data_IF_874679356286
#
_entry.id   IF_874679356286
#
_cell.length_a   1.000
_cell.length_b   1.000
_cell.length_c   1.000
_cell.angle_alpha   90.00
_cell.angle_beta   90.00
_cell.angle_gamma   90.00
#
_symmetry.space_group_name_H-M   'P 1'
#
loop_
_entity.id
_entity.type
_entity.pdbx_description
1 polymer ?
#
# COMPACT_ATOMS: atom_id res chain seq x y z
N UNK A 1 -9.74 -15.71 13.22
CA UNK A 1 -8.97 -15.17 12.13
C UNK A 1 -8.24 -14.21 12.71
N UNK A 2 -6.39 -14.27 11.72
CA UNK A 2 -6.08 -12.88 12.11
C UNK A 2 -6.47 -11.16 11.58
N UNK A 3 -6.58 -10.67 12.43
CA UNK A 3 -6.79 -9.06 11.93
C UNK A 3 -5.69 -8.60 11.17
N UNK A 4 -6.03 -7.38 9.97
CA UNK A 4 -5.03 -6.77 9.58
C UNK A 4 -5.42 -5.27 9.63
N UNK A 5 -5.15 -4.47 10.42
CA UNK A 5 -4.97 -3.24 10.85
C UNK A 5 -3.66 -2.64 9.99
N UNK A 6 -4.32 -1.49 9.11
CA UNK A 6 -3.92 -0.76 8.17
C UNK A 6 -3.34 0.74 8.46
N UNK A 7 -2.12 1.22 8.47
CA UNK A 7 -1.97 2.52 9.61
C UNK A 7 -1.08 3.30 8.08
N UNK A 8 -1.79 4.60 8.36
CA UNK A 8 -1.43 5.55 7.55
C UNK A 8 -2.08 6.39 6.22
N UNK A 9 -1.94 7.01 5.79
CA UNK A 9 -2.82 8.31 5.55
C UNK A 9 -3.70 7.72 4.54
N UNK A 10 -5.04 8.53 4.51
CA UNK A 10 -6.02 8.74 4.10
C UNK A 10 -5.91 9.90 3.81
N UNK A 11 -6.49 10.33 1.89
CA UNK A 11 -6.06 11.37 1.25
C UNK A 11 -7.29 11.82 0.26
N UNK A 12 -7.23 13.11 -0.13
CA UNK A 12 -8.09 13.21 -1.21
C UNK A 12 -7.47 14.28 -2.27
N UNK A 13 -7.70 13.07 -3.25
CA UNK A 13 -6.32 13.09 -4.88
C UNK A 13 -7.45 13.89 -5.59
N UNK A 14 -6.83 14.80 -6.19
CA UNK A 14 -7.12 16.36 -7.15
C UNK A 14 -6.39 15.13 -8.40
N UNK A 15 -6.78 15.16 -9.54
CA UNK A 15 -6.26 14.39 -10.94
C UNK A 15 -6.75 15.56 -11.67
N UNK A 16 -5.71 15.86 -12.05
CA UNK A 16 -5.77 17.06 -13.77
C UNK A 16 -4.29 16.43 -14.53
N UNK A 17 -4.61 15.78 -15.89
CA UNK A 17 -4.09 15.44 -16.66
C UNK A 17 -3.43 17.01 -17.93
N UNK A 18 -2.62 16.71 -18.02
CA UNK A 18 -1.77 17.98 -18.51
C UNK A 18 -1.14 17.23 -19.93
N UNK A 19 -0.44 18.12 -20.86
CA UNK A 19 0.30 17.33 -21.91
C UNK A 19 1.91 16.97 -21.22
N UNK A 20 2.64 18.09 -20.45
CA UNK A 20 3.74 17.63 -19.72
C UNK A 20 3.53 18.72 -18.77
N UNK A 21 4.73 18.14 -17.56
CA UNK A 21 5.00 19.21 -16.96
C UNK A 21 5.29 20.51 -17.31
N UNK A 22 5.10 21.46 -16.73
CA UNK A 22 5.95 23.27 -16.94
C UNK A 22 7.09 23.11 -16.52
N UNK A 23 7.84 23.42 -17.47
CA UNK A 23 9.05 24.15 -16.99
C UNK A 23 9.05 25.38 -15.57
N UNK A 24 10.46 25.37 -15.14
CA UNK A 24 9.70 26.78 -14.10
C UNK A 24 9.45 28.05 -15.12
N UNK A 25 8.75 28.55 -13.95
CA UNK A 25 8.29 29.95 -14.77
C UNK A 25 7.36 30.43 -16.02
N UNK A 26 7.03 28.42 -16.54
CA UNK A 26 5.88 28.40 -17.99
C UNK A 26 4.59 28.19 -17.21
N UNK A 27 3.95 27.43 -17.99
CA UNK A 27 2.60 27.33 -18.13
C UNK A 27 2.22 26.64 -19.17
N UNK A 28 1.26 25.53 -18.12
CA UNK A 28 0.56 24.47 -19.52
C UNK A 28 -1.13 24.26 -18.98
N UNK A 29 -1.83 24.24 -20.03
CA UNK A 29 -3.43 24.04 -19.86
C UNK A 29 -3.56 22.42 -19.15
N UNK A 30 -4.28 22.36 -18.24
CA UNK A 30 -4.80 21.00 -17.88
C UNK A 30 -5.80 20.48 -18.37
N UNK A 31 -6.68 19.42 -18.40
CA UNK A 31 -8.29 19.59 -18.29
C UNK A 31 -8.48 17.94 -17.55
N UNK A 32 -9.50 17.82 -17.42
CA UNK A 32 -10.00 16.10 -16.77
C UNK A 32 -9.74 16.78 -15.20
N UNK A 33 -9.94 17.27 -14.66
CA UNK A 33 -9.81 17.85 -13.44
C UNK A 33 -10.95 16.95 -12.93
N UNK A 34 -10.47 16.26 -11.46
CA UNK A 34 -11.42 15.68 -10.81
C UNK A 34 -10.98 14.90 -9.72
N UNK A 35 -11.67 15.08 -8.35
CA UNK A 35 -11.19 14.52 -7.00
C UNK A 35 -11.88 13.32 -6.95
N UNK A 36 -11.15 12.33 -6.23
CA UNK A 36 -11.65 10.97 -5.56
C UNK A 36 -10.84 11.01 -4.06
N UNK A 37 -11.30 9.71 -3.03
CA UNK A 37 -10.71 9.76 -2.21
C UNK A 37 -9.76 8.32 -2.31
N UNK A 38 -8.28 8.88 -1.96
CA UNK A 38 -7.08 8.01 -2.13
C UNK A 38 -6.30 8.21 -0.59
N UNK A 39 -5.18 7.94 -1.25
CA UNK A 39 -4.03 7.86 0.72
C UNK A 39 -3.63 6.12 0.33
N UNK A 40 -2.20 6.11 -0.14
CA UNK A 40 -2.01 4.73 0.12
C UNK A 40 -2.17 3.88 1.43
N UNK A 41 -2.72 4.28 2.42
CA UNK A 41 -3.30 3.10 3.56
C UNK A 41 -4.46 2.99 3.39
N UNK A 42 -5.52 4.32 2.93
CA UNK A 42 -6.76 3.93 2.84
C UNK A 42 -6.96 3.02 1.91
N UNK A 43 -6.09 3.13 0.27
CA UNK A 43 -6.72 2.18 -1.05
C UNK A 43 -5.71 0.85 -0.40
N UNK A 44 -5.40 0.36 0.44
CA UNK A 44 -4.91 -1.35 0.81
C UNK A 44 -5.77 -1.71 1.77
N UNK A 45 -6.55 -0.88 2.52
CA UNK A 45 -7.52 -1.10 3.43
C UNK A 45 -9.13 -1.79 2.55
N UNK A 46 -9.29 -0.49 1.88
CA UNK A 46 -10.25 -0.61 0.89
C UNK A 46 -10.37 -2.34 0.34
N UNK A 47 -9.32 -2.53 -0.39
CA UNK A 47 -8.96 -3.83 -1.17
C UNK A 47 -8.73 -4.38 -0.40
N UNK A 48 -8.26 -4.72 0.73
CA UNK A 48 -8.24 -6.03 2.04
C UNK A 48 -9.59 -6.14 2.24
N UNK A 49 -10.41 -5.69 2.76
CA UNK A 49 -11.56 -5.63 3.21
C UNK A 49 -12.58 -6.20 1.96
N UNK A 50 -12.41 -5.55 0.77
CA UNK A 50 -13.08 -6.44 -0.20
C UNK A 50 -13.06 -8.07 -0.88
N UNK A 51 -11.83 -8.73 0.22
CA UNK A 51 -11.52 -9.36 -0.10
C UNK A 51 -11.60 -10.27 0.69
N UNK A 52 -12.48 -10.07 1.63
CA UNK A 52 -12.61 -10.82 3.12
C UNK A 52 -11.83 -10.84 3.90
N UNK A 53 -11.27 -10.32 3.43
CA UNK A 53 -9.83 -10.06 5.15
C UNK A 53 -10.57 -9.28 6.29
N UNK A 54 -10.53 -9.78 7.32
CA UNK A 54 -11.12 -8.88 8.16
C UNK A 54 -10.01 -7.86 8.82
N UNK A 55 -10.27 -6.63 8.18
CA UNK A 55 -9.41 -5.17 8.08
C UNK A 55 -9.82 -4.15 9.10
N UNK A 56 -8.58 -3.74 9.84
CA UNK A 56 -9.17 -2.22 10.69
C UNK A 56 -8.20 -1.12 9.67
N UNK A 57 -8.72 -0.42 10.20
CA UNK A 57 -7.90 1.19 9.31
C UNK A 57 -7.62 2.10 10.23
N UNK A 58 -6.26 2.53 10.10
CA UNK A 58 -5.95 3.61 11.94
C UNK A 58 -5.34 4.70 10.76
N UNK A 59 -6.01 6.18 10.93
CA UNK A 59 -5.55 7.51 10.28
C UNK A 59 -5.93 8.57 10.86
N UNK A 60 -6.01 9.42 10.15
CA UNK A 60 -6.63 10.79 10.52
C UNK A 60 -7.40 11.25 8.83
N UNK A 61 -8.30 12.63 9.35
CA UNK A 61 -8.89 13.44 8.48
C UNK A 61 -9.45 14.44 9.18
N UNK A 62 -9.21 15.85 8.36
CA UNK A 62 -9.62 17.07 8.84
C UNK A 62 -10.78 17.02 9.57
N UNK A 63 -11.64 18.51 9.33
CA UNK A 63 -13.08 18.99 9.59
C UNK A 63 -13.76 19.47 8.52
N UNK A 64 -13.27 19.55 7.48
CA UNK A 64 -13.40 20.07 5.97
C UNK A 64 -14.71 19.33 5.50
N UNK A 65 -14.79 20.08 4.38
CA UNK A 65 -16.16 18.86 3.60
C UNK A 65 -15.39 17.78 3.05
N UNK A 66 -14.25 18.03 2.72
CA UNK A 66 -13.20 16.91 1.95
C UNK A 66 -12.85 15.33 2.94
N UNK A 67 -13.04 16.14 4.32
CA UNK A 67 -12.83 15.34 5.15
C UNK A 67 -13.78 14.08 5.67
N UNK A 68 -15.07 15.02 5.71
CA UNK A 68 -16.52 14.15 5.49
C UNK A 68 -16.84 13.13 4.40
N UNK A 69 -15.70 13.73 2.92
CA UNK A 69 -16.10 12.72 2.40
C UNK A 69 -15.10 11.49 2.02
N UNK A 70 -14.15 11.44 2.39
CA UNK A 70 -13.54 10.78 2.97
C UNK A 70 -13.63 9.36 3.67
N UNK A 71 -14.06 10.33 5.22
CA UNK A 71 -14.74 9.51 6.38
C UNK A 71 -16.16 8.30 5.69
N UNK A 72 -17.15 9.41 5.07
CA UNK A 72 -17.93 8.84 4.55
C UNK A 72 -17.56 7.38 3.37
N UNK A 73 -16.51 7.61 2.66
CA UNK A 73 -16.33 6.68 1.37
C UNK A 73 -15.36 5.50 2.74
N UNK A 74 -14.88 5.64 3.43
CA UNK A 74 -14.40 4.17 4.11
C UNK A 74 -15.69 3.45 5.21
N UNK A 75 -16.43 3.94 5.78
CA UNK A 75 -17.36 4.20 6.01
C UNK A 75 -18.63 3.15 5.04
N UNK A 76 -18.86 3.18 3.84
CA UNK A 76 -19.43 2.82 2.94
C UNK A 76 -18.50 1.72 2.19
N UNK A 77 -17.18 1.48 2.40
CA UNK A 77 -16.20 0.04 2.50
C UNK A 77 -16.57 -1.16 3.59
N UNK A 78 -16.04 -2.25 3.16
CA UNK A 78 -16.37 -3.19 4.10
C UNK A 78 -15.24 -3.38 4.84
N UNK A 79 -14.35 -2.16 5.73
CA UNK A 79 -13.49 -2.27 6.21
C UNK A 79 -14.57 -2.46 8.36
N UNK A 80 -13.96 -3.32 9.06
CA UNK A 80 -14.88 -3.72 9.89
C UNK A 80 -14.34 -2.78 10.79
N UNK A 81 -13.57 -2.51 11.30
CA UNK A 81 -13.10 -1.52 12.63
C UNK A 81 -12.48 0.12 11.58
N UNK A 82 -12.73 1.30 12.08
CA UNK A 82 -12.23 2.27 11.77
C UNK A 82 -11.40 3.10 13.01
N UNK A 83 -10.39 3.53 12.91
CA UNK A 83 -9.49 4.62 14.47
C UNK A 83 -9.52 5.70 13.68
N UNK A 84 -9.93 6.16 12.93
CA UNK A 84 -10.32 7.63 12.41
C UNK A 84 -10.16 8.58 13.54
N UNK A 85 -8.65 9.57 13.62
CA UNK A 85 -8.68 10.35 14.25
C UNK A 85 -9.02 11.86 13.29
N UNK A 86 -10.50 12.87 13.88
CA UNK A 86 -10.39 14.02 13.61
C UNK A 86 -9.79 15.36 14.01
N UNK A 87 -8.88 16.21 13.15
CA UNK A 87 -8.07 16.98 13.62
C UNK A 87 -8.09 18.23 13.01
N UNK A 88 -8.00 19.33 13.98
CA UNK A 88 -7.94 20.46 13.38
C UNK A 88 -7.49 20.81 12.18
N UNK A 89 -8.08 21.50 11.25
CA UNK A 89 -8.05 22.18 9.76
C UNK A 89 -7.93 20.86 8.47
N UNK A 90 -7.88 21.08 7.55
CA UNK A 90 -7.95 20.61 6.22
C UNK A 90 -7.97 18.91 6.11
N UNK A 91 -8.22 18.27 5.55
CA UNK A 91 -7.92 16.87 4.92
C UNK A 91 -6.57 17.27 4.20
N UNK A 92 -6.34 15.83 4.23
CA UNK A 92 -4.60 15.43 3.92
C UNK A 92 -5.01 15.58 2.41
N UNK A 93 -4.49 16.36 1.59
CA UNK A 93 -4.74 16.37 0.29
C UNK A 93 -3.99 16.81 -1.13
N UNK A 94 -3.90 16.01 -1.77
CA UNK A 94 -2.75 16.06 -2.68
C UNK A 94 -3.37 15.99 -4.25
N UNK A 95 -2.64 16.81 -5.13
CA UNK A 95 -2.56 17.18 -6.22
C UNK A 95 -1.68 15.89 -7.73
N UNK A 96 -2.19 15.27 -8.09
CA UNK A 96 -1.58 14.21 -8.71
C UNK A 96 -2.29 15.05 -10.90
N UNK A 97 -0.74 14.98 -11.00
CA UNK A 97 -0.50 15.74 -12.06
C UNK A 97 -0.39 14.61 -12.90
N UNK A 98 -1.03 14.36 -14.13
CA UNK A 98 -0.49 12.96 -15.10
C UNK A 98 -0.10 13.65 -16.97
N UNK A 99 0.91 13.42 -16.82
CA UNK A 99 1.54 14.08 -18.32
C UNK A 99 1.15 12.82 -19.40
N UNK A 100 1.47 13.66 -20.77
CA UNK A 100 0.88 12.80 -22.00
C UNK A 100 1.39 11.22 -22.32
N UNK A 101 2.50 11.00 -21.69
CA UNK A 101 3.06 9.68 -21.64
C UNK A 101 2.00 8.89 -20.52
N UNK A 102 1.42 9.22 -19.27
CA UNK A 102 0.96 8.60 -18.37
C UNK A 102 1.46 8.43 -17.20
N UNK A 103 2.91 9.33 -17.38
CA UNK A 103 3.33 9.51 -15.98
C UNK A 103 3.11 10.47 -14.98
N UNK A 104 2.92 10.43 -13.28
CA UNK A 104 2.58 10.62 -12.64
C UNK A 104 3.01 11.50 -11.59
N UNK A 105 3.08 13.00 -11.51
CA UNK A 105 3.94 13.86 -10.41
C UNK A 105 2.66 13.95 -9.21
N UNK A 106 2.97 13.88 -8.04
CA UNK A 106 2.43 13.99 -6.82
C UNK A 106 2.91 15.30 -5.91
N UNK A 107 2.11 16.28 -5.50
CA UNK A 107 2.23 16.94 -5.27
C UNK A 107 1.53 17.75 -3.52
N UNK A 108 1.99 17.25 -2.44
CA UNK A 108 1.08 17.23 -1.24
C UNK A 108 0.81 19.05 -1.14
N UNK A 109 -0.83 19.22 -1.06
CA UNK A 109 -1.28 20.50 -0.55
C UNK A 109 -1.48 20.84 1.12
N UNK A 110 -1.43 19.67 1.47
CA UNK A 110 -1.28 19.88 3.48
C UNK A 110 -0.52 19.20 3.95
N UNK A 111 -0.36 19.51 5.03
CA UNK A 111 0.74 19.32 5.57
C UNK A 111 0.38 17.58 6.56
N UNK A 112 1.41 16.74 6.24
CA UNK A 112 1.55 15.36 7.18
C UNK A 112 1.74 15.82 8.47
N UNK A 113 0.45 14.51 8.80
CA UNK A 113 -0.06 14.96 10.87
C UNK A 113 -0.11 13.61 11.52
N UNK A 114 0.25 12.29 10.19
CA UNK A 114 0.42 10.96 10.49
C UNK A 114 0.99 10.89 11.75
N UNK A 115 2.09 12.03 12.57
CA UNK A 115 2.55 11.79 13.95
C UNK A 115 1.27 11.81 15.42
N UNK A 116 0.23 12.29 14.93
CA UNK A 116 -1.31 11.90 15.32
C UNK A 116 -1.87 10.81 15.61
N UNK A 117 -1.53 9.91 14.77
CA UNK A 117 -1.95 8.88 14.77
C UNK A 117 -1.13 7.66 15.37
N UNK A 118 -2.24 7.35 16.23
CA UNK A 118 -1.88 5.79 17.15
C UNK A 118 -2.27 4.39 17.34
N UNK A 119 -1.77 3.13 16.74
CA UNK A 119 -2.50 2.09 17.19
C UNK A 119 -2.78 1.68 18.67
N UNK A 120 -2.24 2.39 19.48
CA UNK A 120 -2.04 1.94 21.25
C UNK A 120 -3.17 2.07 21.44
N UNK A 121 -4.15 3.01 21.46
CA UNK A 121 -5.74 2.87 21.05
C UNK A 121 -6.69 1.75 20.66
N UNK A 122 -6.36 0.81 20.11
CA UNK A 122 -6.65 -0.09 19.41
C UNK A 122 -6.72 -1.93 20.10
N UNK A 123 -7.35 -2.45 20.12
CA UNK A 123 -7.07 -3.72 20.36
C UNK A 123 -6.67 -4.65 19.40
N UNK A 124 -5.37 -5.01 20.05
CA UNK A 124 -4.65 -5.67 19.15
C UNK A 124 -4.69 -7.59 19.94
N UNK A 125 -4.35 -7.94 19.12
CA UNK A 125 -4.42 -9.96 19.27
C UNK A 125 -3.09 -10.35 18.92
N UNK A 126 -2.16 -11.31 19.62
CA UNK A 126 -1.72 -12.13 18.97
C UNK A 126 -1.60 -12.79 17.49
N UNK A 127 -0.87 -12.54 16.57
CA UNK A 127 -1.36 -12.92 15.68
C UNK A 127 -1.98 -11.57 14.33
N UNK A 128 -2.20 -10.92 15.07
CA UNK A 128 -2.84 -9.62 14.12
C UNK A 128 -1.71 -9.39 13.23
N UNK A 129 -1.73 -8.83 11.80
CA UNK A 129 -1.06 -7.97 11.16
C UNK A 129 -1.21 -6.70 11.31
N UNK A 130 0.32 -5.98 11.65
CA UNK A 130 -0.42 -4.30 11.67
C UNK A 130 0.95 -3.97 10.49
N UNK A 131 0.33 -2.79 9.67
CA UNK A 131 0.91 -2.37 8.13
C UNK A 131 1.03 -1.05 8.28
N UNK A 132 2.31 -0.70 9.09
CA UNK A 132 2.67 0.54 8.57
C UNK A 132 3.25 0.81 7.28
N UNK A 133 2.10 1.30 6.23
CA UNK A 133 2.01 1.51 4.28
C UNK A 133 3.16 2.76 4.95
N UNK A 134 3.00 3.72 5.27
CA UNK A 134 4.52 4.78 5.26
C UNK A 134 4.89 5.07 6.35
N UNK A 135 6.28 4.53 6.47
CA UNK A 135 6.82 4.23 7.71
C UNK A 135 7.05 5.75 7.67
N UNK A 136 7.19 6.04 9.06
CA UNK A 136 7.44 7.24 9.83
C UNK A 136 7.96 7.20 11.09
N UNK A 137 9.25 7.98 11.55
CA UNK A 137 10.12 7.46 13.20
C UNK A 137 8.53 7.65 14.45
N UNK A 138 7.25 8.60 14.06
CA UNK A 138 7.11 8.78 15.13
C UNK A 138 6.10 7.00 15.68
N UNK A 139 6.02 6.12 14.51
CA UNK A 139 5.16 4.82 14.70
C UNK A 139 6.57 4.06 15.35
N UNK A 140 8.17 4.24 16.01
CA UNK A 140 8.54 3.35 16.20
C UNK A 140 7.88 2.45 17.82
N UNK A 141 7.17 3.50 18.66
CA UNK A 141 6.30 3.13 19.96
C UNK A 141 5.05 2.48 19.56
N UNK A 142 4.31 1.97 18.49
CA UNK A 142 3.56 1.75 17.95
C UNK A 142 4.06 0.30 17.18
N UNK A 143 4.73 0.27 16.75
CA UNK A 143 5.44 -1.24 16.44
C UNK A 143 6.50 -1.79 17.59
N UNK A 144 6.54 -0.92 18.61
CA UNK A 144 7.24 -1.63 19.77
C UNK A 144 5.69 -2.34 20.47
N UNK A 145 5.02 -1.63 20.59
CA UNK A 145 3.43 -2.06 21.44
C UNK A 145 3.11 -3.33 20.39
N UNK A 146 2.99 -3.06 19.33
CA UNK A 146 2.41 -4.43 18.41
C UNK A 146 3.62 -5.72 18.70
N UNK A 147 4.48 -5.68 18.24
CA UNK A 147 5.47 -6.71 18.88
C UNK A 147 5.52 -7.23 20.24
N UNK A 148 4.75 -6.47 21.25
CA UNK A 148 4.89 -6.70 22.43
C UNK A 148 3.55 -7.86 22.72
N UNK A 149 2.98 -7.85 21.91
CA UNK A 149 1.40 -8.73 22.04
C UNK A 149 1.99 -9.70 20.85
N UNK A 150 2.66 -10.14 20.18
CA UNK A 150 2.97 -10.80 19.18
C UNK A 150 2.36 -10.74 17.85
N UNK A 151 2.25 -9.41 17.71
CA UNK A 151 1.63 -9.14 16.24
C UNK A 151 2.51 -9.19 14.74
N UNK A 152 2.43 -9.50 13.88
CA UNK A 152 3.35 -9.44 12.28
C UNK A 152 2.88 -7.94 12.09
N UNK A 153 4.33 -7.71 11.67
CA UNK A 153 4.27 -6.62 11.48
C UNK A 153 4.98 -6.51 10.07
N UNK A 154 4.43 -5.66 9.24
CA UNK A 154 4.78 -4.95 7.89
C UNK A 154 5.14 -3.70 7.47
N UNK A 155 6.29 -3.73 7.11
CA UNK A 155 6.35 -1.73 6.95
C UNK A 155 6.79 -1.18 5.53
N UNK A 156 6.98 0.03 5.15
CA UNK A 156 7.17 0.26 4.00
C UNK A 156 8.99 0.50 4.14
N UNK A 157 9.50 0.84 2.43
CA UNK A 157 10.40 0.84 2.36
C UNK A 157 11.55 1.61 3.32
N UNK A 158 10.62 2.66 3.46
CA UNK A 158 11.46 3.95 4.73
C UNK A 158 11.99 3.62 5.71
N UNK A 159 11.43 2.45 6.37
CA UNK A 159 11.69 1.75 7.50
C UNK A 159 13.14 0.82 7.31
N UNK A 160 13.75 0.54 6.33
CA UNK A 160 15.24 0.02 6.16
C UNK A 160 16.12 0.97 6.94
N UNK A 161 16.38 2.21 6.27
CA UNK A 161 17.29 3.45 6.77
C UNK A 161 16.92 3.91 8.33
N UNK A 162 16.39 3.84 8.40
CA UNK A 162 15.63 4.45 9.89
C UNK A 162 16.36 4.35 10.90
N UNK A 163 16.71 5.76 12.09
CA UNK A 163 17.58 5.42 12.97
C UNK A 163 16.34 5.74 14.27
N UNK A 164 16.45 4.86 15.74
CA UNK A 164 17.45 4.14 15.51
C UNK A 164 16.55 2.83 14.95
N UNK A 165 17.44 1.92 14.54
CA UNK A 165 17.58 0.45 13.76
C UNK A 165 16.00 -0.04 14.19
N UNK A 166 15.57 -0.59 12.97
CA UNK A 166 14.14 -1.31 13.60
C UNK A 166 13.78 -2.38 12.97
N UNK A 167 13.33 -3.76 13.57
CA UNK A 167 13.47 -4.89 12.90
C UNK A 167 11.56 -5.43 12.49
N UNK A 168 11.34 -5.64 11.93
CA UNK A 168 9.82 -6.20 11.29
C UNK A 168 9.68 -7.38 10.47
N UNK A 169 8.54 -8.50 10.52
CA UNK A 169 8.46 -9.57 9.73
C UNK A 169 8.51 -9.39 8.18
N UNK A 170 8.33 -8.20 7.71
CA UNK A 170 8.42 -7.75 6.45
C UNK A 170 8.30 -6.58 5.93
N UNK A 171 9.12 -6.13 4.92
CA UNK A 171 9.62 -4.84 4.59
C UNK A 171 8.71 -5.00 2.82
N UNK A 172 7.96 -3.76 2.57
CA UNK A 172 7.48 -4.21 1.44
C UNK A 172 7.08 -2.69 0.70
N UNK A 173 7.76 -2.16 -0.52
CA UNK A 173 7.91 -1.36 -0.86
C UNK A 173 8.48 -0.85 -2.25
N UNK A 174 8.32 0.11 -3.32
CA UNK A 174 9.08 0.35 -4.71
C UNK A 174 10.25 0.59 -4.48
N UNK A 175 11.08 -0.14 -5.18
CA UNK A 175 12.22 0.15 -6.21
C UNK A 175 12.52 1.77 -6.46
N UNK A 176 11.61 2.77 -7.01
CA UNK A 176 11.60 4.33 -7.42
C UNK A 176 11.75 4.98 -6.07
N UNK A 177 11.25 4.14 -4.77
CA UNK A 177 11.63 5.25 -3.54
C UNK A 177 12.91 4.30 -2.82
N UNK A 178 13.70 3.82 -3.60
CA UNK A 178 15.14 3.42 -3.21
C UNK A 178 16.04 3.90 -3.66
N UNK A 179 17.23 4.48 -3.03
CA UNK A 179 18.41 4.54 -4.14
C UNK A 179 19.26 3.89 -4.79
N UNK A 180 19.91 4.26 -5.70
CA UNK A 180 20.51 3.69 -6.90
C UNK A 180 21.45 2.40 -6.21
N UNK A 181 22.07 2.69 -5.27
CA UNK A 181 22.81 0.98 -4.53
C UNK A 181 22.11 0.78 -3.90
N UNK A 182 20.68 0.46 -3.76
CA UNK A 182 19.88 -0.41 -3.01
C UNK A 182 19.81 -1.66 -3.28
N UNK A 183 20.57 -2.20 -2.12
CA UNK A 183 21.00 -3.88 -1.91
C UNK A 183 19.94 -4.35 -0.58
N UNK A 184 18.93 -4.86 -0.35
CA UNK A 184 18.01 -5.66 0.17
C UNK A 184 19.20 -6.65 0.77
N UNK A 185 19.76 -6.90 0.54
CA UNK A 185 20.63 -8.23 0.93
C UNK A 185 21.02 -7.94 2.61
N UNK A 186 21.13 -6.68 3.01
CA UNK A 186 22.19 -5.69 3.78
C UNK A 186 21.07 -5.69 5.37
N UNK A 187 19.19 -6.02 4.67
CA UNK A 187 18.54 -5.80 5.95
C UNK A 187 18.17 -7.20 6.22
N UNK A 188 18.59 -8.08 5.62
CA UNK A 188 17.90 -9.34 5.98
C UNK A 188 17.92 -10.25 7.48
N UNK A 189 19.10 -9.79 8.37
CA UNK A 189 19.08 -9.56 9.44
C UNK A 189 18.60 -8.96 10.87
N UNK A 190 17.71 -8.38 9.67
CA UNK A 190 16.09 -7.30 10.56
C UNK A 190 15.04 -7.45 10.40
N UNK A 191 14.67 -8.12 9.03
CA UNK A 191 13.71 -8.94 8.74
C UNK A 191 13.59 -9.54 7.78
N UNK A 192 12.56 -10.22 8.41
CA UNK A 192 12.40 -12.00 7.72
C UNK A 192 11.99 -12.03 5.79
N UNK A 193 11.45 -11.05 5.43
CA UNK A 193 11.22 -10.69 4.41
C UNK A 193 11.63 -9.70 3.45
N UNK A 194 12.13 -8.93 1.99
CA UNK A 194 11.72 -7.87 2.27
C UNK A 194 11.18 -7.98 0.53
N UNK A 195 10.61 -7.32 -0.05
CA UNK A 195 9.68 -7.07 -1.16
C UNK A 195 9.90 -6.12 -1.71
N UNK A 196 10.29 -5.69 -3.49
CA UNK A 196 11.05 -4.56 -4.01
C UNK A 196 10.11 -4.87 -5.35
N UNK A 197 9.16 -3.86 -5.10
CA UNK A 197 8.00 -3.30 -6.42
C UNK A 197 8.73 -3.14 -7.83
N UNK A 198 8.61 -3.12 -9.50
CA UNK A 198 9.48 -2.35 -9.94
C UNK A 198 8.70 -2.43 -11.12
N UNK A 199 7.73 -1.97 -10.98
CA UNK A 199 6.12 -1.52 -11.77
C UNK A 199 6.65 -2.45 -13.28
N UNK A 200 6.84 -2.08 -14.39
CA UNK A 200 6.68 -3.27 -15.65
C UNK A 200 7.57 -4.02 -15.40
N UNK A 201 8.50 -4.22 -14.27
CA UNK A 201 9.88 -5.02 -14.15
C UNK A 201 9.42 -6.11 -13.17
N UNK A 202 8.03 -6.03 -12.68
CA UNK A 202 6.93 -7.05 -11.64
C UNK A 202 7.95 -6.83 -10.49
N UNK A 203 8.37 -7.46 -9.23
CA UNK A 203 8.79 -7.15 -8.37
C UNK A 203 9.45 -9.00 -7.88
N UNK A 204 10.43 -8.40 -7.17
CA UNK A 204 11.42 -9.29 -6.08
C UNK A 204 11.03 -9.49 -4.52
N UNK A 205 11.13 -10.92 -4.16
CA UNK A 205 11.28 -11.14 -2.81
C UNK A 205 12.49 -11.77 -2.56
N UNK A 206 13.23 -11.02 -1.15
CA UNK A 206 14.47 -11.92 -0.47
C UNK A 206 14.34 -12.17 0.90
N UNK A 207 14.92 -13.14 0.89
CA UNK A 207 14.57 -13.81 2.20
C UNK A 207 16.25 -14.42 2.76
N UNK A 208 16.63 -14.59 3.51
CA UNK A 208 17.61 -15.57 4.16
C UNK A 208 17.30 -16.98 4.43
N UNK A 209 17.42 -18.14 3.57
CA UNK A 209 17.15 -19.56 4.01
C UNK A 209 18.66 -20.37 4.13
N UNK A 210 19.03 -20.89 5.52
CA UNK A 210 20.41 -21.53 5.84
C UNK A 210 21.40 -20.89 5.79
N UNK A 211 21.55 -19.46 5.64
CA UNK A 211 22.52 -18.55 6.10
C UNK A 211 23.10 -18.09 4.34
N UNK A 212 21.90 -18.66 3.48
CA UNK A 212 22.08 -18.06 2.01
C UNK A 212 21.28 -16.78 1.90
N UNK A 213 21.17 -15.58 0.86
CA UNK A 213 20.09 -15.07 0.38
C UNK A 213 19.72 -15.33 -0.86
N UNK A 214 18.35 -15.55 -0.35
CA UNK A 214 17.44 -16.46 -1.82
C UNK A 214 16.63 -15.22 -2.23
N UNK A 215 16.02 -15.54 -3.65
CA UNK A 215 15.26 -13.94 -4.12
C UNK A 215 14.63 -15.07 -5.10
N UNK A 216 12.99 -14.60 -5.13
CA UNK A 216 12.15 -14.64 -6.02
C UNK A 216 12.14 -13.55 -6.66
N UNK A 217 11.92 -13.95 -7.90
CA UNK A 217 11.01 -12.80 -8.78
C UNK A 217 10.06 -13.21 -9.66
N UNK A 218 9.04 -12.29 -9.29
CA UNK A 218 7.77 -12.35 -10.01
C UNK A 218 7.56 -11.39 -11.47
N UNK A 219 7.47 -11.51 -12.11
CA UNK A 219 7.35 -10.91 -13.51
C UNK A 219 5.68 -9.88 -13.41
N UNK A 220 6.13 -8.54 -13.75
CA UNK A 220 4.68 -8.17 -14.36
C UNK A 220 3.51 -9.17 -15.12
N UNK A 221 2.91 -8.99 -14.38
CA UNK A 221 1.11 -9.93 -15.78
C UNK A 221 1.17 -8.80 -16.31
N UNK A 222 1.24 -9.31 -18.30
CA UNK A 222 1.30 -8.25 -19.16
C UNK A 222 -0.85 -7.86 -19.06
N UNK A 223 -0.76 -6.25 -19.28
CA UNK A 223 -2.03 -6.03 -19.85
C UNK A 223 -1.97 -5.85 -20.98
N UNK A 224 -3.21 -5.67 -21.47
CA UNK A 224 -3.64 -4.94 -23.22
C UNK A 224 -3.31 -3.31 -23.28
N UNK A 225 -3.66 -3.15 -22.19
CA UNK A 225 -3.51 -1.48 -22.00
C UNK A 225 -3.05 -1.00 -20.43
N UNK A 226 -2.75 0.01 -20.47
CA UNK A 226 -2.01 0.50 -19.46
C UNK A 226 -3.30 1.82 -18.89
N UNK A 227 -4.06 1.79 -17.91
CA UNK A 227 -5.15 3.08 -17.99
C UNK A 227 -4.88 3.95 -17.26
N UNK A 228 -4.32 3.51 -15.73
CA UNK A 228 -3.82 4.76 -14.58
C UNK A 228 -2.84 3.35 -13.65
N UNK A 229 -1.66 3.87 -13.49
CA UNK A 229 -0.82 3.80 -12.69
C UNK A 229 -0.89 3.53 -11.55
N UNK A 230 -1.96 4.40 -11.05
CA UNK A 230 -2.23 5.12 -9.47
C UNK A 230 -2.52 3.52 -8.98
N UNK A 231 -2.44 3.82 -7.60
CA UNK A 231 -2.70 2.46 -6.75
C UNK A 231 -2.16 0.86 -7.51
N UNK A 232 -1.66 1.03 -8.25
CA UNK A 232 -1.03 -0.51 -8.59
C UNK A 232 -0.49 -1.06 -7.66
N UNK A 233 0.82 -0.19 -6.81
CA UNK A 233 2.03 -0.72 -5.73
C UNK A 233 0.52 -0.94 -4.34
N UNK A 234 -0.10 -0.20 -4.05
CA UNK A 234 -1.45 -0.54 -3.17
C UNK A 234 -2.33 -1.79 -3.65
N UNK A 235 -2.57 -2.28 -5.02
CA UNK A 235 -3.25 -3.06 -4.84
C UNK A 235 -1.80 -4.07 -4.97
N UNK A 236 -0.77 -4.15 -5.43
CA UNK A 236 0.25 -5.28 -4.98
C UNK A 236 0.14 -5.88 -3.27
N UNK A 237 0.19 -4.29 -2.70
CA UNK A 237 0.34 -4.69 -0.91
C UNK A 237 -0.49 -5.62 -0.65
N UNK A 238 -1.62 -5.15 -1.63
CA UNK A 238 -3.12 -5.67 -0.67
C UNK A 238 -3.30 -7.26 -1.08
N UNK A 239 -2.89 -7.28 -2.33
CA UNK A 239 -3.12 -8.62 -2.58
C UNK A 239 -2.00 -9.96 -2.14
N UNK A 240 -0.30 -9.23 -1.90
CA UNK A 240 0.35 -9.54 -1.16
C UNK A 240 -0.20 -10.55 0.60
N UNK A 241 -0.69 -9.44 0.95
CA UNK A 241 -1.12 -9.86 2.28
C UNK A 241 -2.53 -10.89 2.38
N UNK A 242 -3.36 -10.13 1.53
CA UNK A 242 -4.31 -11.65 1.71
C UNK A 242 -4.32 -12.95 1.39
N UNK A 243 -2.78 -13.09 0.55
CA UNK A 243 -2.14 -14.14 0.24
C UNK A 243 -1.49 -14.66 1.63
N UNK A 244 -0.91 -13.92 2.01
CA UNK A 244 -0.21 -14.72 3.25
C UNK A 244 -1.50 -14.66 4.37
N UNK A 245 -2.63 -14.15 4.57
CA UNK A 245 -3.67 -14.89 5.45
C UNK A 245 -3.95 -15.44 4.97
N UNK A 246 -3.96 -16.11 3.68
CA UNK A 246 -4.95 -17.91 3.70
C UNK A 246 -4.36 -18.86 3.38
N UNK A 247 -2.97 -18.89 3.01
CA UNK A 247 -2.22 -19.22 2.76
C UNK A 247 -1.23 -20.22 3.63
N UNK A 248 -1.13 -19.71 4.83
CA UNK A 248 0.28 -19.88 5.68
C UNK A 248 1.28 -20.22 5.26
N UNK A 249 1.74 -19.07 4.61
CA UNK A 249 3.24 -18.69 4.12
C UNK A 249 3.73 -19.74 3.03
N UNK A 250 2.77 -19.65 1.92
CA UNK A 250 3.36 -20.32 0.60
C UNK A 250 3.54 -18.29 -0.21
N UNK A 251 5.18 -18.50 -0.06
CA UNK A 251 6.03 -17.10 -0.54
C UNK A 251 5.76 -16.87 -2.40
N UNK A 252 5.33 -17.82 -3.05
CA UNK A 252 5.24 -17.62 -3.99
C UNK A 252 3.72 -17.28 -4.98
N UNK A 253 2.85 -17.44 -4.03
CA UNK A 253 1.38 -17.13 -3.77
C UNK A 253 1.17 -15.51 -3.35
N UNK A 254 2.17 -15.32 -2.37
CA UNK A 254 1.40 -13.73 -2.40
C UNK A 254 2.15 -12.69 -3.27
N UNK A 255 3.64 -12.96 -4.20
CA UNK A 255 4.00 -12.89 -4.82
C UNK A 255 3.17 -12.75 -6.16
N UNK A 256 2.38 -13.56 -6.63
CA UNK A 256 1.70 -14.05 -7.70
C UNK A 256 0.21 -12.87 -7.89
N UNK A 257 -0.48 -13.25 -6.34
CA UNK A 257 -1.50 -12.55 -6.89
C UNK A 257 -1.32 -10.88 -6.10
N UNK A 258 -0.37 -10.83 -5.17
CA UNK A 258 0.02 -9.10 -5.11
C UNK A 258 -0.24 -8.58 -7.12
N UNK A 259 0.62 -9.42 -7.88
CA UNK A 259 1.04 -9.14 -9.40
C UNK A 259 -0.64 -9.01 -10.20
N UNK A 260 -1.16 -10.08 -10.05
CA UNK A 260 -2.08 -10.13 -10.59
C UNK A 260 -3.22 -8.60 -10.28
N UNK A 261 -3.17 -8.78 -9.17
CA UNK A 261 -4.46 -7.47 -8.41
C UNK A 261 -4.01 -5.76 -9.03
N UNK A 262 -2.42 -6.17 -8.75
CA UNK A 262 -1.55 -4.64 -9.63
C UNK A 262 -2.07 -4.81 -11.34
N UNK A 263 -1.80 -5.75 -11.67
CA UNK A 263 -2.15 -6.05 -12.97
C UNK A 263 -3.71 -5.77 -13.80
N UNK A 264 -4.46 -6.21 -13.02
CA UNK A 264 -5.85 -5.58 -13.04
C UNK A 264 -6.25 -4.13 -12.29
N UNK A 265 -5.61 -3.24 -11.55
CA UNK A 265 -5.52 -2.18 -11.56
C UNK A 265 -4.73 -1.35 -12.91
N UNK A 266 -3.70 -1.75 -13.10
CA UNK A 266 -3.10 -0.58 -13.89
C UNK A 266 -4.01 -0.21 -15.50
N UNK A 267 -5.12 -1.42 -15.56
CA UNK A 267 -5.96 -1.34 -16.75
C UNK A 267 -7.28 -0.62 -16.36
N UNK A 268 -7.82 0.00 -15.28
CA UNK A 268 -8.74 0.38 -15.04
C UNK A 268 -8.24 1.92 -14.44
N UNK A 269 -9.36 2.64 -14.78
CA UNK A 269 -8.84 4.03 -14.18
C UNK A 269 -8.90 4.01 -12.36
N UNK A 270 -8.52 4.56 -11.91
CA UNK A 270 -8.74 4.88 -10.08
C UNK A 270 -7.65 4.40 -9.15
N UNK A 271 -7.68 5.07 -8.33
CA UNK A 271 -6.17 4.46 -7.54
C UNK A 271 -6.61 3.37 -6.51
N UNK A 272 -7.70 3.30 -6.14
CA UNK A 272 -8.20 2.01 -5.26
C UNK A 272 -8.13 0.89 -6.51
N UNK A 273 -7.39 -0.12 -5.22
CA UNK A 273 -7.68 -1.64 -5.92
C UNK A 273 -8.82 -1.74 -6.26
N UNK A 274 -9.43 -2.47 -7.67
CA UNK A 274 -10.35 -3.19 -8.21
C UNK A 274 -10.77 -4.02 -7.14
N UNK A 275 -12.22 -4.06 -6.94
CA UNK A 275 -13.01 -5.40 -6.04
C UNK A 275 -12.44 -6.64 -6.11
N UNK A 276 -12.51 -7.55 -4.90
CA UNK A 276 -11.89 -9.08 -5.14
C UNK A 276 -12.52 -9.59 -6.30
N UNK A 277 -13.89 -9.84 -6.40
CA UNK A 277 -14.35 -10.49 -7.03
C UNK A 277 -14.00 -10.00 -9.05
N UNK A 278 -13.68 -9.05 -9.25
CA UNK A 278 -12.85 -8.65 -10.15
C UNK A 278 -12.08 -9.51 -10.12
N UNK A 279 -11.42 -9.32 -9.70
CA UNK A 279 -9.63 -10.06 -9.08
C UNK A 279 -9.69 -11.71 -9.98
N UNK A 280 -10.81 -12.37 -8.69
CA UNK A 280 -10.77 -13.78 -8.84
C UNK A 280 -11.79 -14.17 -10.26
N UNK A 281 -12.61 -13.43 -10.69
CA UNK A 281 -13.28 -13.48 -12.25
C UNK A 281 -11.78 -13.31 -13.57
N UNK A 282 -11.34 -12.65 -13.07
CA UNK A 282 -10.02 -11.71 -14.39
C UNK A 282 -8.85 -12.98 -14.01
N UNK A 283 -8.87 -13.71 -13.19
CA UNK A 283 -7.69 -15.18 -13.24
C UNK A 283 -8.14 -15.95 -12.20
N UNK A 284 -9.20 -16.68 -13.20
CA UNK A 284 -10.02 -18.17 -12.78
C UNK A 284 -8.96 -18.89 -11.98
N UNK A 285 -7.14 -18.74 -12.11
CA UNK A 285 -6.69 -20.21 -12.23
C UNK A 285 -5.61 -19.68 -11.04
N UNK A 286 -5.79 -18.92 -9.91
CA UNK A 286 -5.67 -18.04 -8.84
C UNK A 286 -6.57 -19.15 -7.74
N UNK A 287 -7.57 -19.62 -8.11
CA UNK A 287 -8.39 -20.67 -7.22
C UNK A 287 -7.99 -22.00 -7.45
N UNK A 288 -7.20 -22.49 -7.99
CA UNK A 288 -6.56 -23.50 -8.77
C UNK A 288 -4.75 -23.77 -8.43
N UNK A 289 -4.30 -23.01 -7.28
CA UNK A 289 -2.83 -23.17 -7.20
C UNK A 289 -2.46 -24.04 -6.14
N UNK A 290 -3.56 -24.91 -5.72
CA UNK A 290 -3.17 -26.69 -5.09
C UNK A 290 -2.57 -27.33 -6.17
N UNK A 291 -2.86 -27.21 -7.48
CA UNK A 291 -3.17 -28.81 -8.94
C UNK A 291 -2.00 -28.19 -9.54
N UNK A 292 -0.73 -27.46 -9.00
CA UNK A 292 0.90 -26.79 -9.13
C UNK A 292 1.97 -27.75 -8.58
N UNK A 293 1.94 -28.37 -7.60
CA UNK A 293 2.93 -29.09 -6.87
C UNK A 293 3.06 -30.37 -7.72
#
# INVERSE_FOLDING_TARGET
>A
MSRVWIVGPLAWDTVLNVSHLPEPGGFVQGSGLMGRPGGTAANVAVGLASSGVTTGFAGYVGEDELSKKLLASLESSEIESLHVKELPGEANHVLILIDGKGERTIVGLTDDRLDQVTIRDVELKPDDYVVFVLWRSHFLEDLRYAQSLGCKIIVGIEALEEEPLISADFCIGSGSDANDNFDPSKYLDRFERIVITGGANGAKQYWRENGEVKVLHQPAIPVQEVVDTTGAGDSFLAGYIKALIDSEDKVNDSMLIGAHWSALAVSMPGSQPPDWSLVESSFPRIKNLDDRL
#
